data_IF_215488381939
#
_entry.id   IF_215488381939
#
_cell.length_a   1.000
_cell.length_b   1.000
_cell.length_c   1.000
_cell.angle_alpha   90.00
_cell.angle_beta   90.00
_cell.angle_gamma   90.00
#
_symmetry.space_group_name_H-M   'P 1'
#
loop_
_entity.id
_entity.type
_entity.pdbx_description
1 polymer ?
#
# COMPACT_ATOMS: atom_id res chain seq x y z
N UNK A 1 26.64 18.06 1.08
CA UNK A 1 25.56 17.38 1.75
C UNK A 1 24.21 17.71 1.20
N UNK A 2 23.37 16.64 0.82
CA UNK A 2 22.05 16.67 0.72
C UNK A 2 21.28 16.82 1.35
N UNK A 3 20.25 17.37 2.09
CA UNK A 3 19.28 17.44 3.05
C UNK A 3 17.89 16.60 1.96
N UNK A 4 17.71 15.49 1.97
CA UNK A 4 16.25 15.09 1.19
C UNK A 4 15.08 14.45 2.28
N UNK A 5 13.85 15.20 1.40
CA UNK A 5 12.74 14.97 1.44
C UNK A 5 12.12 13.79 0.93
N UNK A 6 11.17 13.04 1.62
CA UNK A 6 10.34 11.99 1.46
C UNK A 6 9.59 12.29 -0.34
N UNK A 7 9.84 11.07 -1.42
CA UNK A 7 9.22 11.27 -2.66
C UNK A 7 11.07 11.66 -3.49
N UNK A 8 11.71 12.95 -3.03
CA UNK A 8 12.86 13.36 -3.14
C UNK A 8 13.65 11.86 -4.16
N UNK A 9 14.55 12.15 -5.30
CA UNK A 9 14.98 11.70 -5.96
C UNK A 9 15.96 12.66 -6.57
N UNK A 10 17.57 11.98 -6.43
CA UNK A 10 19.09 12.56 -7.10
C UNK A 10 19.88 11.16 -7.77
N UNK A 11 20.33 11.72 -8.94
CA UNK A 11 21.29 11.01 -9.54
C UNK A 11 22.64 10.91 -8.69
N UNK A 12 23.53 10.26 -8.83
CA UNK A 12 24.68 9.66 -7.79
C UNK A 12 25.56 10.87 -8.22
N UNK A 13 25.72 11.16 -9.60
CA UNK A 13 26.36 11.93 -10.05
C UNK A 13 26.31 13.60 -9.38
N UNK A 14 24.95 13.84 -9.24
CA UNK A 14 24.65 15.04 -8.33
C UNK A 14 24.62 15.43 -6.83
N UNK A 15 24.91 14.00 -6.76
CA UNK A 15 25.13 13.96 -4.94
C UNK A 15 26.93 13.40 -4.89
N UNK A 16 27.73 13.31 -5.71
CA UNK A 16 28.97 12.27 -5.74
C UNK A 16 29.32 11.39 -5.18
N UNK A 17 28.46 10.54 -5.18
CA UNK A 17 28.37 9.27 -4.95
C UNK A 17 28.57 8.50 -6.39
N UNK A 18 29.95 7.34 -5.67
CA UNK A 18 30.40 6.21 -6.38
C UNK A 18 29.76 5.22 -6.31
N UNK A 19 29.92 3.89 -6.89
CA UNK A 19 29.36 2.74 -6.91
C UNK A 19 30.01 1.84 -5.20
N UNK A 20 30.61 2.51 -5.14
CA UNK A 20 31.11 1.78 -3.44
C UNK A 20 30.79 3.07 -2.67
N UNK A 21 29.80 2.75 -1.40
CA UNK A 21 29.37 3.90 -0.47
C UNK A 21 28.80 2.80 0.70
N UNK A 22 28.32 3.76 1.60
CA UNK A 22 27.55 3.21 2.81
C UNK A 22 26.35 3.52 3.19
N UNK A 23 25.35 2.80 3.18
CA UNK A 23 24.36 2.82 3.86
C UNK A 23 23.94 3.07 5.35
N UNK A 24 24.13 4.14 6.12
CA UNK A 24 23.68 4.17 7.24
C UNK A 24 22.62 4.65 7.83
N UNK A 25 22.05 3.63 9.27
CA UNK A 25 20.36 4.42 9.74
C UNK A 25 20.86 4.43 11.25
N UNK A 26 20.05 5.55 11.61
CA UNK A 26 20.24 6.16 13.33
C UNK A 26 18.69 6.02 13.55
N UNK A 27 18.02 4.64 13.68
CA UNK A 27 16.46 4.65 14.09
C UNK A 27 16.55 4.72 15.63
N UNK A 28 15.70 5.34 15.92
CA UNK A 28 15.35 6.13 17.78
C UNK A 28 13.71 5.23 17.66
N UNK A 29 13.53 4.40 18.60
CA UNK A 29 11.76 4.41 18.70
C UNK A 29 11.65 3.91 20.47
N UNK A 30 12.18 4.57 21.08
CA UNK A 30 12.62 4.25 22.83
C UNK A 30 12.67 3.05 22.71
N UNK A 31 12.28 2.24 23.76
CA UNK A 31 12.10 0.67 23.95
C UNK A 31 11.94 -0.04 23.08
N UNK A 32 11.40 0.00 21.61
CA UNK A 32 11.21 -0.69 20.70
C UNK A 32 12.37 -1.06 19.69
N UNK A 33 12.52 -2.30 19.40
CA UNK A 33 13.64 -3.14 18.49
C UNK A 33 13.21 -2.94 17.09
N UNK A 34 13.88 -1.75 16.46
CA UNK A 34 13.22 -2.00 15.09
C UNK A 34 14.55 -3.01 14.06
N UNK A 35 13.88 -3.69 13.06
CA UNK A 35 14.93 -4.20 12.29
C UNK A 35 14.78 -3.61 11.60
N UNK A 36 16.19 -4.10 10.25
CA UNK A 36 16.21 -3.00 9.38
C UNK A 36 17.31 -3.92 8.34
N UNK A 37 16.47 -4.03 7.24
CA UNK A 37 17.43 -5.12 5.85
C UNK A 37 17.32 -4.12 4.38
N UNK A 38 18.05 -4.79 4.06
CA UNK A 38 18.10 -4.17 2.57
C UNK A 38 17.47 -5.38 1.27
N UNK A 39 17.08 -5.16 0.69
CA UNK A 39 16.19 -6.09 -0.68
C UNK A 39 16.77 -5.45 -1.97
N UNK A 40 17.64 -6.75 -2.69
CA UNK A 40 17.88 -6.54 -3.96
C UNK A 40 16.77 -7.06 -4.91
N UNK A 41 16.18 -6.21 -5.44
CA UNK A 41 15.22 -6.23 -6.80
C UNK A 41 15.28 -6.37 -7.62
N UNK A 42 14.63 -7.39 -8.60
CA UNK A 42 14.86 -6.76 -10.23
C UNK A 42 14.58 -5.69 -10.38
N UNK A 43 14.25 -5.52 -12.28
CA UNK A 43 13.50 -4.48 -13.18
C UNK A 43 12.04 -4.41 -12.57
N UNK A 44 11.56 -5.12 -12.42
CA UNK A 44 10.04 -5.58 -12.13
C UNK A 44 9.73 -5.32 -10.41
N UNK A 45 10.68 -4.69 -9.83
CA UNK A 45 10.97 -4.29 -8.33
C UNK A 45 10.36 -5.58 -7.07
N UNK A 46 11.07 -6.81 -7.79
CA UNK A 46 10.65 -8.42 -7.07
C UNK A 46 12.03 -8.90 -6.73
N UNK A 47 11.69 -9.09 -5.33
CA UNK A 47 13.09 -9.95 -4.61
C UNK A 47 13.70 -10.72 -5.79
N UNK A 48 14.97 -10.69 -6.29
CA UNK A 48 15.41 -11.79 -7.19
C UNK A 48 15.84 -13.30 -6.48
N UNK A 49 16.17 -13.34 -5.34
CA UNK A 49 16.05 -14.33 -4.65
C UNK A 49 16.01 -14.01 -3.06
N UNK A 50 16.13 -15.12 -2.22
CA UNK A 50 16.03 -14.61 -0.65
C UNK A 50 17.43 -14.27 -0.23
N UNK A 51 18.74 -14.75 -1.06
CA UNK A 51 20.05 -14.49 -0.39
C UNK A 51 20.29 -12.70 -0.68
N UNK A 52 19.23 -12.01 -1.54
CA UNK A 52 19.74 -10.67 -1.66
C UNK A 52 18.88 -10.14 -0.56
N UNK A 53 18.16 -10.69 0.53
CA UNK A 53 17.62 -9.80 1.61
C UNK A 53 18.90 -10.01 2.76
N UNK A 54 19.51 -8.43 2.80
CA UNK A 54 20.37 -8.72 3.67
C UNK A 54 20.04 -7.75 5.14
N UNK A 55 20.14 -8.80 6.26
CA UNK A 55 19.62 -8.37 7.69
C UNK A 55 20.82 -9.33 8.74
N UNK A 56 20.12 -9.02 10.39
CA UNK A 56 21.17 -9.29 10.81
C UNK A 56 21.28 -10.89 10.86
N UNK A 57 20.63 -12.08 10.48
CA UNK A 57 20.57 -13.07 10.21
C UNK A 57 21.47 -13.56 9.19
N UNK A 58 21.34 -12.62 7.72
CA UNK A 58 21.69 -13.01 6.73
C UNK A 58 22.96 -11.98 6.39
N UNK A 59 24.09 -11.62 7.23
CA UNK A 59 24.89 -9.99 7.03
C UNK A 59 25.44 -9.70 5.54
N UNK A 60 25.07 -10.53 4.62
CA UNK A 60 25.91 -10.51 3.58
C UNK A 60 25.15 -11.33 2.22
N UNK A 61 25.60 -10.42 0.96
CA UNK A 61 24.79 -11.25 -0.05
C UNK A 61 25.59 -11.85 -0.80
N UNK A 62 25.69 -12.92 -1.36
CA UNK A 62 26.18 -14.11 -1.95
C UNK A 62 27.15 -13.41 -3.06
N UNK A 63 27.49 -12.42 -3.76
CA UNK A 63 28.02 -11.54 -4.89
C UNK A 63 28.97 -10.84 -3.81
N UNK A 64 28.64 -10.39 -2.32
CA UNK A 64 29.79 -9.91 -1.46
C UNK A 64 29.54 -8.56 -1.72
N UNK A 65 28.17 -7.90 -2.57
CA UNK A 65 28.09 -6.87 -3.32
C UNK A 65 27.16 -5.86 -1.64
N UNK A 66 27.17 -6.38 -1.02
CA UNK A 66 26.45 -5.67 0.39
C UNK A 66 27.09 -6.55 1.51
N UNK A 67 27.32 -5.96 2.38
CA UNK A 67 27.39 -6.34 3.72
C UNK A 67 26.68 -5.30 5.11
N UNK A 68 26.67 -5.93 5.78
CA UNK A 68 25.97 -5.59 7.17
C UNK A 68 26.56 -5.30 8.41
N UNK A 69 26.82 -4.54 9.10
CA UNK A 69 27.19 -4.06 10.14
C UNK A 69 26.38 -3.35 10.89
N UNK A 70 26.11 -4.45 12.10
CA UNK A 70 25.09 -3.44 13.29
C UNK A 70 25.43 -3.47 14.81
N UNK A 71 25.32 -1.91 15.05
CA UNK A 71 25.92 -1.41 16.78
C UNK A 71 24.36 -1.10 17.66
N UNK A 72 24.47 -1.15 18.61
CA UNK A 72 23.13 -0.98 19.33
C UNK A 72 22.77 0.50 19.15
N UNK A 73 22.75 1.56 18.68
CA UNK A 73 22.33 2.79 17.42
C UNK A 73 22.73 2.74 16.12
N UNK A 74 23.24 1.92 15.32
CA UNK A 74 22.95 2.02 14.20
C UNK A 74 23.44 1.14 13.14
N UNK A 75 22.85 1.10 12.34
CA UNK A 75 23.09 -0.06 10.75
C UNK A 75 24.00 0.39 10.04
N UNK A 76 25.15 -0.26 9.63
CA UNK A 76 25.51 0.45 8.25
C UNK A 76 25.57 -0.93 7.28
N UNK A 77 25.40 -0.69 5.85
CA UNK A 77 25.47 -1.37 5.00
C UNK A 77 26.55 -0.96 3.99
N UNK A 78 27.49 -1.65 4.05
CA UNK A 78 28.70 -1.07 2.96
C UNK A 78 28.19 -1.95 1.80
N UNK A 79 28.03 -1.27 0.42
CA UNK A 79 27.25 -1.45 -0.90
C UNK A 79 28.57 -1.27 -1.64
N UNK A 80 28.90 -2.19 -2.47
CA UNK A 80 29.65 -2.18 -4.14
C UNK A 80 29.01 -2.23 -4.93
N UNK A 81 28.11 -1.59 -5.77
CA UNK A 81 27.19 -1.70 -7.13
C UNK A 81 28.23 -2.51 -7.95
N UNK A 82 29.04 -2.07 -8.52
CA UNK A 82 30.34 -2.86 -8.79
C UNK A 82 30.10 -4.52 -8.97
N UNK A 83 29.63 -4.98 -7.66
CA UNK A 83 30.01 -6.44 -7.65
C UNK A 83 28.37 -6.91 -7.90
N UNK A 84 27.40 -6.24 -7.93
CA UNK A 84 26.14 -6.88 -8.47
C UNK A 84 25.79 -7.50 -9.35
N UNK A 85 25.24 -8.42 -9.27
CA UNK A 85 24.93 -9.18 -10.46
C UNK A 85 23.66 -8.26 -11.77
N UNK A 86 23.44 -7.97 -12.75
CA UNK A 86 22.38 -7.88 -14.09
C UNK A 86 21.29 -7.55 -13.32
N UNK A 87 20.73 -8.84 -12.80
CA UNK A 87 19.70 -9.00 -12.03
C UNK A 87 18.65 -8.16 -11.13
N UNK A 88 20.28 -7.43 -10.78
CA UNK A 88 19.78 -6.53 -9.49
C UNK A 88 19.51 -5.04 -9.82
N UNK A 89 18.55 -4.32 -10.37
CA UNK A 89 18.33 -3.40 -10.89
C UNK A 89 17.74 -1.91 -9.51
N UNK A 90 17.33 -2.64 -7.84
CA UNK A 90 16.92 -2.08 -7.11
C UNK A 90 17.40 -2.65 -5.73
N UNK A 91 18.06 -1.81 -5.21
CA UNK A 91 18.34 -1.91 -3.24
C UNK A 91 17.15 -1.15 -2.74
N UNK A 92 16.39 -1.98 -1.74
CA UNK A 92 15.60 -0.96 -0.88
C UNK A 92 15.76 -1.08 0.14
N UNK A 93 16.27 -0.23 1.33
CA UNK A 93 16.42 -0.07 2.82
C UNK A 93 14.96 0.13 3.40
N UNK A 94 14.34 -0.95 4.19
CA UNK A 94 13.58 -0.95 4.68
C UNK A 94 13.58 -1.20 6.03
N UNK A 95 12.62 -0.43 7.25
CA UNK A 95 12.78 -1.24 8.67
C UNK A 95 10.97 -1.37 9.05
N UNK A 96 11.39 -2.47 10.04
CA UNK A 96 9.92 -3.21 10.49
C UNK A 96 10.18 -3.02 12.02
N UNK A 97 8.95 -3.19 12.70
CA UNK A 97 8.67 -3.28 14.31
C UNK A 97 7.72 -4.45 14.44
N UNK A 98 8.62 -5.51 15.64
CA UNK A 98 7.60 -6.70 15.78
C UNK A 98 7.01 -6.23 17.17
N UNK A 99 5.40 -7.06 17.28
CA UNK A 99 4.68 -6.93 18.12
C UNK A 99 3.78 -5.97 18.05
N UNK A 100 3.09 -5.04 19.29
CA UNK A 100 1.89 -4.26 19.14
C UNK A 100 2.87 -2.83 18.58
N UNK A 101 3.50 -2.64 18.41
CA UNK A 101 4.17 -0.76 18.36
C UNK A 101 4.04 -0.64 16.73
N UNK A 102 4.45 0.74 16.45
CA UNK A 102 4.33 0.98 15.62
C UNK A 102 5.22 2.23 15.00
N UNK A 103 5.03 2.19 13.65
CA UNK A 103 6.37 3.17 13.13
C UNK A 103 5.72 4.68 13.67
N UNK A 104 4.50 4.96 14.24
CA UNK A 104 4.22 6.12 15.00
C UNK A 104 5.08 6.27 16.25
N UNK A 105 5.95 5.49 17.00
CA UNK A 105 6.36 5.67 17.53
C UNK A 105 7.76 6.15 17.37
N UNK A 106 8.37 6.11 15.94
CA UNK A 106 9.79 6.64 15.76
C UNK A 106 9.60 8.24 16.27
N UNK A 107 11.03 8.42 16.91
CA UNK A 107 11.66 9.50 17.13
C UNK A 107 11.88 9.91 15.65
N UNK A 108 12.81 11.43 16.17
CA UNK A 108 13.11 11.86 14.85
C UNK A 108 14.52 10.91 14.66
N UNK A 109 15.17 10.45 12.94
CA UNK A 109 15.70 9.29 12.71
C UNK A 109 16.32 9.67 11.49
N UNK A 110 17.23 8.79 10.74
CA UNK A 110 17.77 9.35 9.99
C UNK A 110 18.64 8.59 9.36
N UNK A 111 18.54 8.86 7.96
CA UNK A 111 18.94 7.29 7.23
C UNK A 111 19.89 8.10 5.89
N UNK A 112 21.80 7.80 6.07
CA UNK A 112 22.27 8.66 5.85
C UNK A 112 23.21 7.83 4.56
N UNK A 113 23.92 8.34 3.33
CA UNK A 113 24.60 7.84 2.79
C UNK A 113 26.00 8.78 2.52
N UNK A 114 26.73 7.36 2.83
CA UNK A 114 28.29 8.13 3.52
C UNK A 114 29.24 7.50 2.40
N UNK A 115 30.84 8.32 1.86
CA UNK A 115 31.11 7.74 0.98
C UNK A 115 32.53 8.53 1.90
N UNK A 116 33.83 7.63 1.98
CA UNK A 116 35.28 7.73 2.20
C UNK A 116 35.27 8.88 3.83
N UNK A 117 33.75 8.42 4.52
CA UNK A 117 34.12 9.16 6.16
C UNK A 117 33.40 10.35 5.81
N UNK A 118 32.69 11.04 4.64
CA UNK A 118 32.13 12.04 4.49
C UNK A 118 30.65 11.57 4.38
N UNK A 119 29.21 12.32 4.76
CA UNK A 119 27.89 11.83 4.65
C UNK A 119 27.69 13.30 3.31
N UNK A 120 27.27 12.32 2.13
CA UNK A 120 26.73 13.41 0.88
C UNK A 120 25.29 13.65 1.07
N UNK A 121 24.30 12.48 1.65
CA UNK A 121 23.08 12.78 1.37
C UNK A 121 22.55 12.09 3.06
N UNK A 122 21.43 13.41 3.61
CA UNK A 122 20.62 12.52 4.62
C UNK A 122 19.66 12.68 4.50
N UNK A 123 18.48 11.55 5.03
CA UNK A 123 17.20 11.70 5.05
C UNK A 123 16.62 11.66 6.21
N UNK A 124 15.64 12.90 6.46
CA UNK A 124 15.42 12.61 7.79
C UNK A 124 13.74 12.31 8.09
N UNK A 125 13.78 11.48 8.97
CA UNK A 125 11.65 11.08 8.93
C UNK A 125 11.64 10.46 10.49
N UNK A 126 10.16 10.82 10.63
CA UNK A 126 10.08 10.59 12.06
C UNK A 126 8.74 9.62 12.22
N UNK A 127 8.26 9.77 13.42
CA UNK A 127 6.66 8.69 13.41
C UNK A 127 5.42 9.81 13.32
N UNK A 128 5.17 10.87 12.97
CA UNK A 128 4.78 11.74 12.50
C UNK A 128 4.06 11.42 11.15
N UNK A 129 5.09 11.03 10.18
CA UNK A 129 4.09 10.27 9.25
C UNK A 129 3.46 9.57 8.94
N UNK A 130 3.27 8.18 10.13
CA UNK A 130 2.77 7.21 10.23
C UNK A 130 2.12 7.02 11.65
N UNK A 131 0.92 6.05 11.16
CA UNK A 131 -0.07 5.75 11.67
C UNK A 131 0.10 4.10 12.64
N UNK A 132 -0.37 3.29 11.43
CA UNK A 132 -0.57 1.92 12.09
C UNK A 132 0.46 1.41 11.40
N UNK A 133 1.54 1.77 10.48
CA UNK A 133 2.38 1.02 9.88
C UNK A 133 3.40 0.16 10.92
N UNK A 134 3.95 -1.24 10.59
CA UNK A 134 5.31 -1.74 11.08
C UNK A 134 5.76 -1.60 10.47
N UNK A 135 5.67 -1.87 9.45
CA UNK A 135 7.05 -1.58 8.52
C UNK A 135 7.74 -0.27 7.55
N UNK A 136 8.34 0.08 6.64
CA UNK A 136 8.63 1.22 5.60
C UNK A 136 9.75 1.14 4.62
N UNK A 137 9.64 1.47 3.93
CA UNK A 137 10.68 1.50 2.88
C UNK A 137 11.40 2.85 3.09
N UNK A 138 12.39 3.16 3.73
CA UNK A 138 13.09 4.48 3.60
C UNK A 138 13.79 5.06 2.58
N UNK A 139 14.69 3.94 2.10
CA UNK A 139 15.76 4.58 0.74
C UNK A 139 15.70 3.70 -0.43
N UNK A 140 15.65 4.23 -1.56
CA UNK A 140 15.57 3.03 -2.83
C UNK A 140 16.84 3.31 -3.71
N UNK A 141 18.23 2.81 -3.58
CA UNK A 141 18.76 2.69 -4.64
C UNK A 141 18.60 1.99 -5.70
N UNK A 142 18.70 2.67 -7.33
CA UNK A 142 18.32 1.87 -8.33
C UNK A 142 18.75 2.37 -9.75
N UNK A 143 18.89 1.76 -10.84
CA UNK A 143 19.53 1.82 -11.78
C UNK A 143 18.57 2.48 -12.87
N UNK A 144 18.71 3.27 -13.91
CA UNK A 144 17.61 3.96 -14.73
C UNK A 144 18.47 5.02 -15.84
N UNK A 145 18.30 3.65 -17.21
CA UNK A 145 19.81 3.97 -18.36
C UNK A 145 20.56 4.14 -18.43
N UNK A 146 21.50 2.67 -17.04
CA UNK A 146 22.63 2.95 -16.40
C UNK A 146 23.36 4.03 -15.53
N UNK A 147 22.44 4.60 -15.34
CA UNK A 147 22.48 5.75 -14.14
C UNK A 147 21.98 5.60 -12.99
N UNK A 148 22.68 5.19 -11.81
CA UNK A 148 22.38 4.89 -10.26
C UNK A 148 21.74 6.57 -9.49
N UNK A 149 20.59 6.22 -8.83
CA UNK A 149 19.80 7.07 -8.42
C UNK A 149 19.27 7.13 -6.99
N UNK A 150 19.15 7.38 -6.32
CA UNK A 150 18.71 7.28 -5.01
C UNK A 150 17.05 7.86 -5.15
N UNK A 151 16.63 7.62 -4.20
CA UNK A 151 15.23 8.41 -3.81
C UNK A 151 14.61 7.68 -2.30
N UNK A 152 14.44 8.75 -1.35
CA UNK A 152 13.23 8.60 0.08
C UNK A 152 12.28 8.67 0.15
N UNK A 153 11.70 7.43 0.51
CA UNK A 153 10.67 6.75 0.09
C UNK A 153 9.62 7.11 1.56
N UNK A 154 9.77 6.47 2.60
CA UNK A 154 9.05 6.53 3.39
C UNK A 154 7.57 6.04 3.16
N UNK A 155 7.56 5.11 2.63
CA UNK A 155 6.08 4.41 2.11
C UNK A 155 6.00 3.23 3.16
N UNK A 156 5.01 3.15 4.40
CA UNK A 156 4.83 2.38 4.98
C UNK A 156 3.79 1.07 4.61
N UNK A 157 3.53 0.52 5.72
CA UNK A 157 3.16 -1.26 5.62
C UNK A 157 2.47 -1.78 6.67
N UNK A 158 1.36 -1.54 7.19
CA UNK A 158 0.55 -2.05 8.65
C UNK A 158 0.78 -3.68 8.71
N UNK A 159 0.90 -4.19 7.81
CA UNK A 159 1.04 -5.60 7.85
C UNK A 159 2.56 -5.98 8.31
N UNK A 160 3.61 -5.19 8.51
CA UNK A 160 5.20 -5.59 8.88
C UNK A 160 5.66 -6.02 7.43
N UNK A 161 6.71 -7.05 8.45
CA UNK A 161 7.69 -7.64 7.23
C UNK A 161 7.29 -8.76 6.06
N UNK A 162 5.91 -9.00 6.93
CA UNK A 162 5.48 -10.15 5.97
C UNK A 162 4.64 -9.05 4.77
N UNK A 163 4.00 -8.18 4.89
CA UNK A 163 3.41 -7.17 4.19
C UNK A 163 4.33 -6.91 3.06
N UNK A 164 5.46 -6.42 3.83
CA UNK A 164 6.82 -5.91 2.91
C UNK A 164 7.54 -6.92 1.74
N UNK A 165 7.67 -8.13 2.27
CA UNK A 165 8.00 -9.57 2.08
C UNK A 165 7.44 -9.92 0.46
N UNK A 166 5.72 -9.68 0.80
CA UNK A 166 5.02 -10.38 0.14
C UNK A 166 4.44 -8.91 -1.41
N UNK A 167 4.86 -7.71 -0.85
CA UNK A 167 5.04 -6.62 -1.55
C UNK A 167 6.46 -7.01 -3.03
N UNK A 168 7.30 -7.83 -2.30
CA UNK A 168 8.70 -7.79 -3.42
C UNK A 168 8.45 -8.97 -3.80
N UNK A 169 6.78 -9.68 -3.44
CA UNK A 169 7.13 -11.18 -4.13
C UNK A 169 7.63 -11.96 -3.42
N UNK A 170 8.08 -11.94 -2.48
CA UNK A 170 8.67 -12.96 -1.84
C UNK A 170 7.08 -13.98 -1.04
N UNK A 171 7.44 -14.71 -0.45
CA UNK A 171 7.03 -15.97 0.61
C UNK A 171 7.40 -15.66 1.57
N UNK A 172 6.86 -15.32 2.70
CA UNK A 172 6.82 -16.13 3.97
C UNK A 172 6.54 -17.37 4.59
N UNK A 173 7.43 -18.22 4.41
CA UNK A 173 7.46 -19.21 5.05
C UNK A 173 6.27 -19.67 6.20
N UNK A 174 4.90 -20.30 6.12
CA UNK A 174 4.13 -20.91 6.94
C UNK A 174 4.78 -21.62 7.95
N UNK A 175 5.08 -21.25 9.00
CA UNK A 175 5.20 -22.46 10.20
C UNK A 175 4.13 -23.55 10.09
N UNK A 176 3.60 -24.53 9.39
CA UNK A 176 3.14 -25.54 9.07
C UNK A 176 3.27 -26.74 10.64
N UNK A 177 3.10 -26.36 11.84
CA UNK A 177 3.54 -27.43 12.43
C UNK A 177 2.91 -26.71 14.20
N UNK A 178 1.80 -26.66 14.02
CA UNK A 178 0.53 -26.93 15.04
C UNK A 178 -1.01 -27.19 15.02
N UNK A 179 -1.56 -28.24 14.10
CA UNK A 179 -2.95 -28.85 14.69
C UNK A 179 -3.04 -30.19 14.04
N UNK A 180 -2.72 -30.49 15.00
CA UNK A 180 -2.97 -32.56 15.20
C UNK A 180 -3.42 -32.39 16.59
N UNK A 181 -4.96 -33.03 17.31
CA UNK A 181 -5.26 -32.96 18.95
C UNK A 181 -4.15 -34.08 19.36
N UNK A 182 -3.56 -34.03 20.49
CA UNK A 182 -3.21 -35.22 21.12
C UNK A 182 -3.74 -36.19 21.08
N UNK A 183 -3.37 -37.40 21.22
CA UNK A 183 -4.25 -38.61 21.62
C UNK A 183 -3.62 -38.52 23.20
N UNK A 184 -4.44 -39.15 23.78
CA UNK A 184 -3.51 -39.51 25.46
C UNK A 184 -3.17 -40.49 25.60
N UNK A 185 -2.32 -40.40 26.33
CA UNK A 185 -1.36 -41.28 27.37
C UNK A 185 -1.15 -40.99 28.44
N UNK A 186 -1.75 -41.77 29.42
CA UNK A 186 -1.42 -41.44 30.85
C UNK A 186 -0.03 -41.69 31.06
N UNK A 187 0.90 -41.20 31.85
CA UNK A 187 1.09 -41.55 33.33
C UNK A 187 3.15 -41.18 34.51
N UNK A 188 2.55 -40.94 35.25
CA UNK A 188 2.94 -40.59 36.25
C UNK A 188 4.31 -39.55 36.36
N UNK A 189 4.36 -38.54 37.08
CA UNK A 189 5.24 -38.09 38.39
C UNK A 189 6.74 -38.53 38.81
N UNK A 190 7.35 -38.46 39.41
CA UNK A 190 7.93 -36.46 40.27
C UNK A 190 9.05 -35.89 40.20
N UNK A 191 8.87 -34.34 40.12
CA UNK A 191 9.59 -33.33 40.94
C UNK A 191 11.12 -33.45 40.60
N UNK A 192 11.99 -31.94 40.48
CA UNK A 192 12.06 -31.39 40.87
C UNK A 192 12.71 -29.82 40.19
N UNK A 193 12.51 -29.16 40.98
CA UNK A 193 12.85 -27.42 40.92
C UNK A 193 14.21 -27.16 40.15
N UNK A 194 14.34 -26.45 39.92
CA UNK A 194 15.04 -24.77 39.85
C UNK A 194 14.31 -23.62 39.03
N UNK A 195 14.43 -22.59 39.44
CA UNK A 195 13.72 -21.34 38.37
C UNK A 195 15.48 -20.77 37.78
N UNK A 196 15.02 -21.15 36.33
CA UNK A 196 15.39 -19.92 35.51
C UNK A 196 14.79 -19.20 34.82
N UNK A 197 14.73 -17.87 35.09
CA UNK A 197 13.55 -17.06 34.27
C UNK A 197 14.49 -16.36 32.93
N UNK A 198 14.18 -17.50 32.03
CA UNK A 198 14.76 -16.83 30.59
C UNK A 198 13.23 -16.49 29.90
N UNK A 199 13.27 -15.39 29.55
CA UNK A 199 11.82 -14.41 28.77
C UNK A 199 11.97 -15.32 27.71
N UNK A 200 11.07 -16.20 27.14
CA UNK A 200 10.60 -17.05 25.85
C UNK A 200 9.80 -15.55 25.15
N UNK A 201 10.57 -15.68 23.94
CA UNK A 201 9.83 -14.31 22.87
C UNK A 201 8.33 -15.18 23.22
N UNK A 202 7.50 -14.28 22.90
CA UNK A 202 6.17 -14.56 22.41
C UNK A 202 6.22 -15.01 21.13
N UNK A 203 5.39 -15.65 20.75
CA UNK A 203 4.96 -16.44 19.63
C UNK A 203 4.42 -15.24 18.94
N UNK A 204 4.52 -14.62 18.32
CA UNK A 204 3.69 -13.76 17.40
C UNK A 204 3.26 -14.43 16.29
N UNK A 205 1.73 -14.89 16.63
CA UNK A 205 0.62 -15.46 15.10
C UNK A 205 0.99 -15.11 14.10
N UNK A 206 0.92 -15.73 13.11
CA UNK A 206 1.54 -15.68 11.46
C UNK A 206 0.34 -14.32 11.11
N UNK A 207 0.58 -13.38 10.60
CA UNK A 207 -0.64 -12.70 10.14
C UNK A 207 -1.16 -12.87 8.63
N UNK A 208 -2.05 -13.49 8.69
CA UNK A 208 -2.95 -14.21 7.39
C UNK A 208 -3.25 -13.00 6.95
N UNK A 209 -2.41 -12.17 6.01
CA UNK A 209 -3.27 -11.06 5.11
C UNK A 209 -4.05 -12.05 4.12
N UNK A 210 -6.03 -11.87 4.60
CA UNK A 210 -6.61 -12.50 3.22
C UNK A 210 -6.53 -11.81 2.29
N UNK A 211 -5.66 -12.22 1.09
CA UNK A 211 -6.57 -11.28 -0.38
C UNK A 211 -7.53 -12.12 -0.82
N UNK A 212 -8.63 -11.52 -1.41
CA UNK A 212 -9.70 -11.94 -2.43
C UNK A 212 -9.45 -11.16 -3.50
N UNK A 213 -9.50 -11.85 -4.63
CA UNK A 213 -9.72 -10.59 -6.05
C UNK A 213 -10.72 -11.16 -6.62
N UNK A 214 -11.69 -9.83 -7.01
CA UNK A 214 -12.99 -9.76 -7.92
C UNK A 214 -12.56 -9.42 -9.51
N UNK A 215 -12.48 -10.64 -10.24
CA UNK A 215 -12.33 -9.91 -11.68
C UNK A 215 -13.58 -10.10 -12.67
N UNK A 216 -14.82 -10.23 -12.38
CA UNK A 216 -15.64 -10.02 -12.80
C UNK A 216 -17.01 -9.37 -12.02
N UNK A 217 -17.38 -8.85 -13.29
CA UNK A 217 -18.56 -8.06 -13.11
C UNK A 217 -19.93 -9.25 -12.20
N UNK A 218 -20.62 -8.53 -11.09
CA UNK A 218 -21.27 -9.50 -10.36
C UNK A 218 -20.36 -10.05 -9.00
N UNK A 219 -19.04 -10.36 -9.40
CA UNK A 219 -17.96 -10.81 -8.57
C UNK A 219 -18.33 -10.21 -6.78
N UNK A 220 -18.66 -11.09 -5.85
CA UNK A 220 -18.75 -10.06 -4.79
C UNK A 220 -17.83 -10.63 -3.35
N UNK A 221 -17.48 -10.34 -2.75
CA UNK A 221 -16.79 -10.35 -0.99
C UNK A 221 -17.54 -10.08 0.26
N UNK A 222 -17.62 -10.12 0.91
CA UNK A 222 -17.77 -9.81 2.58
C UNK A 222 -16.49 -10.33 3.39
N UNK A 223 -16.58 -8.69 4.01
CA UNK A 223 -15.46 -8.42 5.14
C UNK A 223 -16.09 -8.38 6.39
N UNK A 224 -16.26 -8.96 7.74
CA UNK A 224 -17.03 -9.13 8.76
C UNK A 224 -16.10 -7.66 9.52
N UNK A 225 -16.55 -6.63 10.06
CA UNK A 225 -16.26 -5.06 10.85
C UNK A 225 -16.25 -5.89 11.94
N UNK A 226 -14.80 -5.58 13.24
CA UNK A 226 -14.85 -5.74 14.24
C UNK A 226 -15.03 -5.06 15.08
N UNK A 227 -16.13 -5.24 15.97
CA UNK A 227 -16.65 -3.94 16.90
C UNK A 227 -15.75 -3.22 17.54
N UNK A 228 -15.80 -1.91 17.76
CA UNK A 228 -14.66 -1.09 18.71
C UNK A 228 -13.19 -1.19 18.16
N UNK A 229 -12.97 -1.49 17.22
CA UNK A 229 -12.00 -1.38 16.49
C UNK A 229 -12.01 0.58 15.79
N UNK A 230 -10.29 1.13 16.13
CA UNK A 230 -10.04 2.06 15.44
C UNK A 230 -9.59 2.24 14.05
N UNK A 231 -9.65 1.25 13.51
CA UNK A 231 -9.32 0.98 11.81
C UNK A 231 -10.04 1.28 10.77
N UNK A 232 -9.90 2.10 9.90
CA UNK A 232 -10.47 2.96 8.88
C UNK A 232 -10.47 1.53 7.92
N UNK A 233 -11.70 1.46 6.98
CA UNK A 233 -11.34 1.38 5.60
C UNK A 233 -10.69 1.94 4.78
N UNK A 234 -10.11 1.80 3.93
CA UNK A 234 -8.94 1.98 3.15
C UNK A 234 -9.09 1.51 1.74
N UNK A 235 -9.49 2.60 1.37
CA UNK A 235 -9.76 2.34 -0.45
C UNK A 235 -8.89 2.95 -1.37
N UNK A 236 -8.09 2.36 -2.43
CA UNK A 236 -7.70 3.03 -2.81
C UNK A 236 -7.91 2.83 -4.56
N UNK A 237 -8.27 3.45 -5.60
CA UNK A 237 -7.98 3.51 -6.88
C UNK A 237 -6.60 3.02 -7.50
N UNK A 238 -6.17 2.63 -8.28
CA UNK A 238 -4.74 2.53 -9.08
C UNK A 238 -4.69 2.00 -10.06
N UNK A 239 -3.92 3.36 -10.62
CA UNK A 239 -4.10 2.84 -12.08
C UNK A 239 -2.55 3.02 -12.92
N UNK A 240 -2.04 2.55 -13.96
CA UNK A 240 -0.93 2.76 -14.83
C UNK A 240 -0.69 3.50 -15.66
N UNK A 241 0.12 3.74 -15.89
CA UNK A 241 0.87 5.10 -16.96
C UNK A 241 0.47 4.58 -17.84
N UNK A 242 0.09 4.97 -19.47
CA UNK A 242 -0.50 4.34 -20.72
C UNK A 242 0.56 4.21 -21.03
N UNK A 243 1.96 4.24 -21.53
CA UNK A 243 3.40 4.40 -21.79
C UNK A 243 3.11 5.11 -22.58
N UNK A 244 2.62 6.30 -23.29
CA UNK A 244 2.87 7.12 -23.73
C UNK A 244 4.08 7.94 -23.41
N UNK A 245 4.16 9.20 -24.23
CA UNK A 245 5.33 9.99 -23.62
C UNK A 245 4.78 11.05 -23.30
N UNK A 246 3.45 11.55 -22.81
CA UNK A 246 2.63 12.91 -22.44
C UNK A 246 2.34 12.54 -21.40
N UNK A 247 2.70 13.43 -20.20
CA UNK A 247 3.09 12.90 -18.63
C UNK A 247 2.11 13.75 -17.89
N UNK A 248 1.08 14.24 -18.56
CA UNK A 248 -0.31 15.09 -17.66
C UNK A 248 -1.81 14.13 -18.44
N UNK A 249 -1.73 13.51 -19.05
CA UNK A 249 -3.25 12.40 -19.76
C UNK A 249 -2.97 10.95 -18.68
N UNK A 250 -2.69 11.05 -17.56
CA UNK A 250 -2.38 9.61 -17.04
C UNK A 250 -3.13 10.37 -15.48
N UNK A 251 -4.38 10.69 -15.71
CA UNK A 251 -4.99 11.28 -14.26
C UNK A 251 -6.71 10.77 -14.17
N UNK A 252 -6.34 9.93 -13.54
CA UNK A 252 -7.99 9.34 -12.70
C UNK A 252 -8.20 10.01 -11.65
N UNK A 253 -9.37 10.55 -11.82
CA UNK A 253 -9.76 11.22 -10.42
C UNK A 253 -10.74 9.91 -9.59
N UNK A 254 -10.63 10.00 -8.19
CA UNK A 254 -11.45 8.70 -8.01
C UNK A 254 -12.79 9.56 -6.96
N UNK A 255 -14.03 8.82 -7.72
CA UNK A 255 -15.02 9.40 -7.11
C UNK A 255 -15.91 8.72 -6.54
N UNK A 256 -16.62 8.75 -5.36
CA UNK A 256 -17.28 8.09 -4.47
C UNK A 256 -18.59 8.64 -3.92
N UNK A 257 -19.04 7.89 -4.78
CA UNK A 257 -21.06 8.38 -4.53
C UNK A 257 -21.55 7.62 -3.34
N UNK A 258 -22.38 8.41 -2.51
CA UNK A 258 -22.81 7.76 -1.26
C UNK A 258 -24.30 7.67 -0.94
N UNK A 259 -25.05 6.48 -0.79
CA UNK A 259 -25.95 6.37 -0.49
C UNK A 259 -26.98 5.70 0.87
N UNK A 260 -27.37 6.37 2.00
CA UNK A 260 -27.98 5.86 2.42
C UNK A 260 -29.07 4.75 2.42
N UNK A 261 -29.99 3.94 3.31
CA UNK A 261 -30.79 2.85 2.92
C UNK A 261 -32.23 3.79 3.12
N UNK A 262 -32.02 5.19 3.89
CA UNK A 262 -33.20 5.63 4.52
C UNK A 262 -33.88 7.06 3.56
N UNK A 263 -32.64 7.24 2.34
CA UNK A 263 -32.41 8.03 1.59
C UNK A 263 -32.50 7.66 0.14
N UNK A 264 -33.13 8.75 -0.78
CA UNK A 264 -32.90 9.07 -2.22
C UNK A 264 -32.37 9.86 -2.71
N UNK A 265 -31.64 10.66 -2.01
CA UNK A 265 -30.21 11.35 -2.72
C UNK A 265 -28.89 10.85 -2.27
N UNK A 266 -28.31 11.23 -3.10
CA UNK A 266 -26.95 10.56 -2.95
C UNK A 266 -26.12 12.02 -3.04
N UNK A 267 -24.87 11.38 -1.89
CA UNK A 267 -23.78 12.86 -1.79
C UNK A 267 -22.13 12.18 -2.62
N UNK A 268 -21.70 12.97 -3.27
CA UNK A 268 -20.57 12.89 -3.94
C UNK A 268 -19.38 12.91 -2.91
N UNK A 269 -18.21 12.35 -3.08
CA UNK A 269 -16.88 12.75 -2.29
C UNK A 269 -15.96 12.48 -3.80
N UNK A 270 -15.08 13.94 -3.62
CA UNK A 270 -14.01 13.80 -4.78
C UNK A 270 -12.82 14.96 -4.30
N UNK A 271 -11.91 14.73 -4.52
CA UNK A 271 -10.36 15.55 -4.77
C UNK A 271 -10.58 16.68 -5.69
N UNK A 272 -10.07 18.20 -5.57
CA UNK A 272 -10.09 18.44 -4.55
C UNK A 272 -10.98 19.22 -3.89
N UNK A 273 -12.18 19.52 -4.56
CA UNK A 273 -13.37 20.50 -3.86
C UNK A 273 -13.84 19.93 -2.61
N UNK A 274 -14.66 18.67 -2.67
CA UNK A 274 -15.72 18.06 -1.84
C UNK A 274 -14.54 16.57 -1.28
N UNK A 275 -13.72 17.06 -0.78
CA UNK A 275 -12.69 16.28 0.53
C UNK A 275 -13.53 15.43 1.75
N UNK A 276 -14.62 15.41 1.83
CA UNK A 276 -15.58 15.36 2.87
C UNK A 276 -14.76 15.04 4.02
N UNK A 277 -15.13 14.04 5.28
CA UNK A 277 -15.01 14.11 6.78
C UNK A 277 -15.19 12.79 7.15
N UNK A 278 -14.21 12.62 8.11
CA UNK A 278 -14.40 10.94 8.91
C UNK A 278 -15.24 11.34 10.08
N UNK A 279 -14.90 12.24 10.77
CA UNK A 279 -15.58 12.56 11.84
C UNK A 279 -16.98 12.87 12.04
N UNK A 280 -17.46 13.43 10.68
CA UNK A 280 -18.28 13.90 10.76
C UNK A 280 -18.61 13.75 9.18
N UNK A 281 -20.23 13.89 8.33
CA UNK A 281 -20.77 13.79 7.51
C UNK A 281 -20.12 13.82 6.32
N UNK A 282 -19.64 13.30 5.61
CA UNK A 282 -20.77 11.95 5.48
C UNK A 282 -19.53 10.70 5.70
N UNK A 283 -18.71 11.07 6.89
CA UNK A 283 -18.35 9.97 7.27
C UNK A 283 -17.18 9.07 6.35
N UNK A 284 -16.93 10.10 5.06
CA UNK A 284 -16.10 9.03 4.21
C UNK A 284 -15.01 10.65 3.74
N UNK A 285 -13.75 10.30 3.41
CA UNK A 285 -12.75 11.54 3.33
C UNK A 285 -11.81 10.91 2.51
N UNK A 286 -11.79 12.11 1.41
CA UNK A 286 -10.94 12.04 0.40
C UNK A 286 -9.46 11.75 0.96
N UNK A 287 -8.09 11.60 0.58
CA UNK A 287 -6.67 11.95 1.23
C UNK A 287 -6.20 12.75 0.09
N UNK A 288 -6.59 13.18 -1.07
CA UNK A 288 -6.35 13.86 -2.23
C UNK A 288 -5.83 13.98 -3.61
N UNK A 289 -5.44 14.84 -4.28
CA UNK A 289 -5.85 14.59 -6.08
C UNK A 289 -4.05 14.15 -6.61
N UNK A 290 -4.06 13.36 -7.21
CA UNK A 290 -2.77 12.75 -7.87
C UNK A 290 -2.34 12.90 -9.28
N UNK A 291 -2.43 13.66 -9.70
CA UNK A 291 -2.61 14.11 -11.02
C UNK A 291 -1.44 13.49 -12.12
N UNK A 292 -0.93 12.67 -11.72
CA UNK A 292 0.43 12.29 -12.49
C UNK A 292 0.80 10.30 -12.01
N UNK A 293 0.61 9.11 -13.17
CA UNK A 293 1.13 8.49 -12.92
C UNK A 293 2.02 7.97 -13.75
N UNK A 294 3.56 7.27 -13.30
CA UNK A 294 4.23 6.91 -14.16
C UNK A 294 4.50 5.30 -13.99
N UNK A 295 5.55 4.97 -15.58
CA UNK A 295 5.79 3.72 -15.70
C UNK A 295 6.39 3.18 -14.65
N UNK A 296 7.17 3.86 -13.36
CA UNK A 296 7.70 3.25 -11.68
C UNK A 296 6.55 3.74 -10.89
N UNK A 297 5.75 4.88 -11.13
CA UNK A 297 5.08 5.11 -10.03
C UNK A 297 3.75 4.60 -10.58
N UNK A 298 2.49 3.34 -10.34
CA UNK A 298 1.46 4.43 -10.50
C UNK A 298 0.85 5.15 -9.91
N UNK A 299 -0.12 5.47 -10.27
CA UNK A 299 -1.14 7.02 -10.06
C UNK A 299 -2.13 5.87 -8.91
N UNK A 300 -2.22 6.82 -7.54
CA UNK A 300 -3.25 6.11 -6.35
C UNK A 300 -3.46 7.08 -6.18
N UNK A 301 -5.18 7.43 -5.90
CA UNK A 301 -5.98 7.86 -5.28
C UNK A 301 -6.61 7.56 -3.82
N UNK A 302 -6.78 7.72 -2.53
CA UNK A 302 -6.93 6.49 -1.60
C UNK A 302 -8.32 7.69 -1.08
N UNK A 303 -9.55 6.80 -0.63
CA UNK A 303 -10.45 7.35 0.33
C UNK A 303 -10.61 6.37 1.75
N UNK A 304 -10.54 7.67 2.64
CA UNK A 304 -11.09 6.63 4.18
C UNK A 304 -12.31 6.11 4.40
N UNK A 305 -12.77 5.38 4.73
CA UNK A 305 -14.54 5.42 5.34
C UNK A 305 -14.63 4.62 6.70
N UNK A 306 -15.28 5.67 8.00
CA UNK A 306 -15.48 5.64 8.68
C UNK A 306 -16.44 4.00 9.06
N UNK A 307 -15.47 2.89 9.62
CA UNK A 307 -16.40 1.64 9.73
C UNK A 307 -17.93 1.50 10.49
N UNK A 308 -18.07 2.86 11.39
CA UNK A 308 -19.06 2.80 11.83
C UNK A 308 -20.31 3.87 10.93
N UNK A 309 -19.92 4.07 9.60
CA UNK A 309 -20.98 4.81 8.94
C UNK A 309 -22.18 4.35 9.45
N UNK A 310 -22.52 2.97 8.62
CA UNK A 310 -23.89 2.34 9.42
C UNK A 310 -24.53 3.09 9.74
N UNK A 311 -24.19 3.15 11.08
CA UNK A 311 -24.74 2.90 12.49
C UNK A 311 -25.16 5.11 12.60
N UNK A 312 -24.18 5.70 12.00
CA UNK A 312 -24.44 6.93 12.29
C UNK A 312 -25.38 7.65 10.61
N UNK A 313 -25.70 6.55 10.13
CA UNK A 313 -26.87 6.86 8.69
C UNK A 313 -27.95 6.11 9.44
N UNK A 314 -28.20 5.42 10.41
CA UNK A 314 -29.22 4.47 11.07
C UNK A 314 -29.26 3.71 10.04
N UNK A 315 -28.52 2.71 9.75
CA UNK A 315 -28.60 1.83 8.52
C UNK A 315 -27.75 1.49 7.26
N UNK A 316 -28.38 0.47 6.72
CA UNK A 316 -27.01 0.59 5.38
C UNK A 316 -26.84 1.39 5.17
N UNK A 317 -25.51 1.21 4.26
CA UNK A 317 -24.98 2.67 3.50
C UNK A 317 -24.69 1.99 2.15
N UNK A 318 -24.91 2.48 0.97
CA UNK A 318 -23.76 1.73 -0.23
C UNK A 318 -23.37 2.86 -0.90
N UNK A 319 -22.06 2.34 -0.94
CA UNK A 319 -20.76 3.62 -1.56
C UNK A 319 -20.28 3.04 -3.13
N UNK A 320 -20.10 3.87 -4.05
CA UNK A 320 -20.08 3.68 -5.59
C UNK A 320 -19.05 4.26 -5.70
N UNK A 321 -17.56 3.27 -6.08
CA UNK A 321 -16.63 4.17 -6.26
C UNK A 321 -16.14 3.91 -8.07
N UNK A 322 -15.90 4.98 -8.32
CA UNK A 322 -15.51 5.33 -9.74
C UNK A 322 -14.57 6.33 -10.04
N UNK A 323 -13.53 5.94 -11.18
CA UNK A 323 -12.79 6.76 -11.77
C UNK A 323 -13.07 7.65 -13.16
N UNK A 324 -12.54 8.58 -13.16
CA UNK A 324 -13.29 9.76 -14.26
C UNK A 324 -11.75 10.17 -14.78
N UNK A 325 -11.94 10.17 -16.09
CA UNK A 325 -10.86 10.67 -16.99
C UNK A 325 -10.88 12.11 -17.27
N UNK A 326 -10.73 13.25 -17.01
CA UNK A 326 -11.36 14.13 -17.86
C UNK A 326 -10.94 14.34 -19.53
N UNK A 327 -11.92 14.68 -19.92
CA UNK A 327 -11.71 15.63 -21.23
C UNK A 327 -10.75 16.19 -21.96
N UNK A 328 -10.13 17.25 -20.49
CA UNK A 328 -8.77 17.72 -20.81
C UNK A 328 -7.82 17.03 -20.46
N UNK A 329 -7.69 15.38 -20.23
CA UNK A 329 -6.98 14.96 -20.18
C UNK A 329 -6.19 14.26 -21.35
N UNK A 330 -6.59 14.62 -22.53
CA UNK A 330 -6.27 14.08 -24.06
C UNK A 330 -7.38 12.76 -24.70
N UNK A 331 -7.30 12.24 -24.83
CA UNK A 331 -7.36 11.13 -25.66
C UNK A 331 -7.40 9.81 -25.37
N UNK A 332 -7.19 9.43 -23.83
CA UNK A 332 -6.67 8.48 -23.37
C UNK A 332 -7.54 7.73 -22.78
N UNK A 333 -8.05 6.12 -23.35
CA UNK A 333 -8.54 5.11 -22.62
C UNK A 333 -8.59 4.49 -21.38
N UNK A 334 -9.88 4.50 -20.60
CA UNK A 334 -9.69 3.77 -19.34
C UNK A 334 -8.96 2.26 -19.17
N UNK A 335 -9.45 1.89 -20.17
CA UNK A 335 -8.47 0.47 -21.14
C UNK A 335 -6.73 0.30 -20.57
N UNK A 336 -6.18 1.72 -21.18
CA UNK A 336 -5.01 1.72 -20.94
C UNK A 336 -4.66 2.07 -19.46
N UNK A 337 -5.18 2.74 -19.23
CA UNK A 337 -4.49 3.33 -17.31
C UNK A 337 -4.98 1.94 -16.58
N UNK A 338 -5.73 0.83 -16.90
CA UNK A 338 -6.06 -0.39 -16.29
C UNK A 338 -6.52 -0.04 -14.54
N UNK A 339 -7.32 0.57 -14.54
CA UNK A 339 -7.72 0.85 -13.04
C UNK A 339 -7.97 -0.47 -11.79
N UNK A 340 -7.60 0.01 -11.11
CA UNK A 340 -8.30 -1.24 -10.21
C UNK A 340 -8.58 -0.44 -8.85
N UNK A 341 -9.56 -1.78 -7.74
CA UNK A 341 -9.76 -0.63 -6.60
C UNK A 341 -9.10 -1.79 -5.01
N UNK A 342 -8.59 -0.98 -4.59
CA UNK A 342 -8.20 -2.14 -3.41
C UNK A 342 -8.67 -1.20 -2.09
N UNK A 343 -9.27 -2.26 -1.17
CA UNK A 343 -10.17 -1.77 -0.27
C UNK A 343 -9.25 -2.68 0.99
N UNK A 344 -9.02 -1.99 1.98
CA UNK A 344 -8.39 -2.95 3.07
C UNK A 344 -8.82 -2.57 4.25
N UNK A 345 -9.07 -3.62 5.27
CA UNK A 345 -10.05 -3.43 6.32
C UNK A 345 -9.09 -4.49 7.15
N UNK A 346 -8.50 -4.30 8.48
CA UNK A 346 -7.27 -4.53 9.15
C UNK A 346 -6.33 -5.79 8.48
N UNK A 347 -6.64 -6.86 8.60
CA UNK A 347 -5.62 -8.09 7.82
C UNK A 347 -6.67 -8.33 6.77
N UNK A 348 -7.53 -7.79 6.21
CA UNK A 348 -8.18 -8.29 4.90
C UNK A 348 -8.20 -7.44 3.66
N UNK A 349 -8.08 -7.91 2.34
CA UNK A 349 -7.93 -7.31 1.41
C UNK A 349 -8.74 -7.41 -0.17
N UNK A 350 -9.29 -6.74 -0.33
CA UNK A 350 -9.77 -7.47 -1.40
C UNK A 350 -10.02 -6.08 -2.44
N UNK A 351 -9.45 -6.99 -3.85
CA UNK A 351 -8.95 -6.27 -5.32
C UNK A 351 -10.43 -6.52 -6.18
N UNK A 352 -10.80 -5.14 -6.51
CA UNK A 352 -11.76 -5.15 -8.15
C UNK A 352 -10.52 -5.09 -9.07
N UNK A 353 -10.07 -5.76 -9.87
CA UNK A 353 -9.41 -5.30 -10.70
C UNK A 353 -10.04 -5.29 -12.65
N UNK A 354 -9.20 -4.26 -13.28
CA UNK A 354 -10.01 -3.95 -14.13
C UNK A 354 -9.79 -5.39 -15.48
N UNK A 355 -11.05 -5.46 -16.18
CA UNK A 355 -11.22 -6.80 -16.72
C UNK A 355 -11.52 -5.99 -18.65
N UNK A 356 -10.94 -6.14 -19.03
CA UNK A 356 -11.40 -5.87 -21.00
C UNK A 356 -12.37 -6.42 -21.29
N UNK A 357 -12.50 -7.71 -21.15
CA UNK A 357 -13.52 -8.61 -21.43
C UNK A 357 -15.18 -7.95 -21.41
N UNK A 358 -15.06 -7.85 -19.23
CA UNK A 358 -15.82 -7.26 -19.38
C UNK A 358 -16.61 -5.70 -19.29
N UNK A 359 -15.54 -5.46 -19.73
CA UNK A 359 -15.71 -3.80 -19.89
C UNK A 359 -15.14 -3.02 -21.20
N UNK A 360 -15.83 -3.51 -22.80
CA UNK A 360 -15.34 -3.53 -23.86
C UNK A 360 -15.25 -2.04 -24.31
N UNK A 361 -16.08 -1.19 -23.73
CA UNK A 361 -16.27 0.15 -24.04
C UNK A 361 -15.18 1.19 -23.65
N UNK A 362 -14.55 0.69 -22.14
CA UNK A 362 -13.67 0.99 -21.82
C UNK A 362 -12.43 1.10 -22.68
N UNK A 363 -12.11 0.17 -23.91
CA UNK A 363 -11.05 1.18 -25.06
C UNK A 363 -11.42 2.30 -25.82
N UNK A 364 -12.61 2.68 -25.70
CA UNK A 364 -12.85 3.91 -26.46
C UNK A 364 -12.22 5.43 -25.37
N UNK A 365 -11.17 6.06 -26.23
CA UNK A 365 -11.03 7.11 -25.41
C UNK A 365 -11.78 8.56 -25.11
N UNK A 366 -13.65 8.11 -25.34
CA UNK A 366 -14.53 8.90 -25.58
C UNK A 366 -15.40 8.27 -24.07
N UNK A 367 -15.13 7.60 -23.36
CA UNK A 367 -15.57 6.98 -22.03
C UNK A 367 -15.27 7.69 -20.83
N UNK A 368 -15.72 8.07 -20.25
CA UNK A 368 -14.66 9.18 -19.11
C UNK A 368 -15.04 8.71 -17.33
N UNK A 369 -16.22 7.69 -17.36
CA UNK A 369 -16.66 7.10 -16.01
C UNK A 369 -16.26 5.44 -16.04
N UNK A 370 -15.47 4.95 -15.80
CA UNK A 370 -15.71 3.90 -14.89
C UNK A 370 -15.80 2.69 -13.33
N UNK A 371 -16.69 2.57 -12.99
CA UNK A 371 -17.27 1.91 -12.01
C UNK A 371 -16.27 1.18 -11.70
N UNK A 372 -16.09 1.12 -10.85
CA UNK A 372 -14.90 0.05 -10.27
C UNK A 372 -15.36 -0.99 -9.50
N UNK A 373 -16.22 -0.77 -8.27
CA UNK A 373 -16.96 -1.54 -7.26
C UNK A 373 -18.23 -0.43 -6.44
N UNK A 374 -18.99 -1.31 -5.90
CA UNK A 374 -20.22 -0.84 -5.27
C UNK A 374 -19.49 -1.63 -3.55
N UNK A 375 -19.77 -0.89 -2.77
CA UNK A 375 -19.62 -1.70 -1.38
C UNK A 375 -20.77 -1.28 -0.80
N UNK A 376 -21.69 -2.30 0.34
CA UNK A 376 -23.06 -1.85 1.01
C UNK A 376 -22.42 -2.31 2.59
N UNK A 377 -22.53 -1.34 3.08
CA UNK A 377 -21.73 -1.47 4.69
C UNK A 377 -22.93 -1.32 5.57
N UNK A 378 -22.93 -2.74 6.68
CA UNK A 378 -24.49 -2.79 7.56
C UNK A 378 -23.51 -3.13 8.69
N UNK A 379 -23.99 -3.10 9.74
CA UNK A 379 -23.11 -3.10 11.30
C UNK A 379 -22.58 -4.56 11.58
N UNK A 380 -22.94 -5.08 10.30
CA UNK A 380 -22.18 -6.20 10.67
C UNK A 380 -20.57 -6.23 9.77
N UNK A 381 -20.80 -5.95 8.65
CA UNK A 381 -19.75 -6.25 7.68
C UNK A 381 -20.00 -5.17 6.30
N UNK A 382 -19.05 -5.05 5.69
CA UNK A 382 -18.43 -4.39 3.59
C UNK A 382 -18.75 -5.76 3.23
N UNK A 383 -19.62 -5.71 2.29
CA UNK A 383 -19.52 -6.54 1.18
C UNK A 383 -19.38 -5.22 -0.20
N UNK A 384 -18.45 -5.71 -0.92
CA UNK A 384 -18.25 -5.33 -2.24
C UNK A 384 -18.39 -5.98 -2.99
N UNK A 385 -18.86 -5.33 -4.47
CA UNK A 385 -19.17 -6.06 -5.55
C UNK A 385 -18.54 -5.63 -6.47
N UNK A 386 -17.29 -6.10 -7.30
CA UNK A 386 -17.33 -5.56 -8.89
C UNK A 386 -18.11 -5.48 -9.57
N UNK A 387 -18.10 -3.67 -10.36
CA UNK A 387 -18.70 -3.46 -11.48
C UNK A 387 -18.94 -3.84 -12.55
N UNK A 388 -17.23 -3.16 -13.01
CA UNK A 388 -16.90 -2.75 -14.67
C UNK A 388 -17.81 -2.21 -15.47
N UNK A 389 -18.60 -1.41 -15.00
CA UNK A 389 -19.70 -0.61 -15.63
C UNK A 389 -19.17 1.08 -16.53
N UNK A 390 -19.08 1.33 -17.39
CA UNK A 390 -18.78 2.46 -18.13
C UNK A 390 -20.09 3.70 -18.44
N UNK A 391 -19.72 5.32 -17.96
CA UNK A 391 -20.25 5.96 -18.79
C UNK A 391 -20.66 5.40 -20.50
N UNK A 392 -21.58 5.92 -20.62
CA UNK A 392 -22.01 6.23 -22.67
C UNK A 392 -20.74 7.21 -23.26
N UNK A 393 -20.44 6.42 -24.50
CA UNK A 393 -19.79 7.54 -25.31
C UNK A 393 -20.05 8.79 -25.36
N UNK A 394 -18.92 9.99 -24.71
CA UNK A 394 -19.31 11.00 -24.60
C UNK A 394 -20.22 12.10 -23.76
N UNK A 395 -20.38 10.62 -22.66
CA UNK A 395 -21.06 11.09 -21.46
C UNK A 395 -20.32 10.95 -20.44
N UNK A 396 -20.24 12.03 -19.38
CA UNK A 396 -19.26 12.59 -17.99
C UNK A 396 -20.45 12.75 -16.83
N UNK A 397 -21.18 11.46 -17.26
CA UNK A 397 -22.28 11.24 -16.13
C UNK A 397 -21.76 10.80 -15.10
N UNK A 398 -22.08 10.98 -13.48
CA UNK A 398 -21.68 10.38 -12.39
C UNK A 398 -22.70 9.47 -12.08
N UNK A 399 -22.10 7.89 -11.50
CA UNK A 399 -22.65 7.12 -10.98
C UNK A 399 -23.98 7.29 -10.17
N UNK A 400 -24.80 6.85 -10.27
CA UNK A 400 -26.03 7.07 -9.26
C UNK A 400 -26.68 5.58 -8.82
N UNK A 401 -26.61 5.48 -7.69
CA UNK A 401 -27.82 4.38 -6.99
C UNK A 401 -28.61 4.61 -6.62
N UNK A 402 -29.76 2.94 -6.70
CA UNK A 402 -30.96 3.20 -5.90
C UNK A 402 -31.25 1.91 -5.13
N UNK A 403 -32.11 2.31 -3.95
CA UNK A 403 -31.97 1.02 -3.59
C UNK A 403 -33.47 0.29 -4.24
N UNK A 404 -33.47 -1.07 -4.13
CA UNK A 404 -34.42 -2.17 -4.22
C UNK A 404 -34.42 -3.11 -3.16
N UNK A 405 -34.81 -3.30 -2.34
CA UNK A 405 -34.68 -4.30 -0.95
C UNK A 405 -33.92 -3.73 -0.38
N UNK A 406 -32.66 -5.01 -0.36
CA UNK A 406 -31.52 -5.10 0.20
C UNK A 406 -30.71 -4.89 -0.47
N UNK A 407 -30.11 -4.59 -1.72
CA UNK A 407 -29.73 -4.53 -3.10
C UNK A 407 -29.72 -3.33 -3.88
N UNK A 408 -28.80 -2.80 -4.33
CA UNK A 408 -28.40 -1.28 -4.84
C UNK A 408 -28.78 -1.58 -6.35
N UNK A 409 -29.15 -0.57 -7.27
CA UNK A 409 -28.64 -0.59 -9.08
C UNK A 409 -28.25 0.58 -9.37
N UNK A 410 -27.51 0.23 -9.97
CA UNK A 410 -26.71 1.25 -10.62
C UNK A 410 -26.46 1.56 -12.17
N UNK A 411 -27.10 2.95 -11.94
CA UNK A 411 -26.90 3.65 -13.34
C UNK A 411 -26.03 5.00 -13.75
N UNK A 412 -24.98 5.04 -14.89
CA UNK A 412 -24.49 5.91 -15.09
C UNK A 412 -25.05 7.43 -15.88
N UNK A 413 -26.17 7.86 -15.06
CA UNK A 413 -26.89 9.19 -15.82
C UNK A 413 -27.11 10.35 -14.23
N UNK A 414 -26.70 10.16 -13.61
CA UNK A 414 -26.15 11.48 -12.87
C UNK A 414 -25.57 12.62 -13.20
N UNK A 415 -25.50 13.76 -13.06
CA UNK A 415 -25.00 14.88 -13.19
C UNK A 415 -23.46 15.16 -13.42
N UNK A 416 -23.44 15.69 -14.07
CA UNK A 416 -21.58 15.35 -14.78
C UNK A 416 -20.97 16.51 -13.55
N UNK A 417 -19.98 16.41 -12.70
CA UNK A 417 -19.38 16.63 -11.88
C UNK A 417 -17.85 17.25 -12.46
N UNK A 418 -17.40 18.22 -13.32
CA UNK A 418 -16.44 18.90 -13.31
C UNK A 418 -15.13 19.26 -12.23
N UNK A 419 -13.93 18.54 -12.35
CA UNK A 419 -13.13 20.07 -11.41
C UNK A 419 -13.12 21.60 -11.91
N UNK A 420 -13.55 22.45 -11.43
CA UNK A 420 -12.69 23.51 -11.23
C UNK A 420 -11.44 24.65 -10.79
#
# INVERSE_FOLDING_TARGET
MLNMIAGQKAKFTEVGITQQFTLITELTAGVTVIDVACFGLDGQQKLVSDDYMTFYNQPKTPCGAISLQSTASQQRFDIDLSKLPDSVDYLVLTATIDGQSTMRELGTSHVMLEQAGQILAKYTIDGSLFNNERAIMLLQVYRKNDVWRINAIGQGFNGGLSALVTHFGGEVADDEAADKPPKESKDNHPQSNFAHNLHTPSTSQPFNLKKVTLDKPGSEHRINLTKGGNDHLVVEAIWIDNGDTSSNNDDLDLRVGILAHSSKDMSYIHAPEEIGSLTAMPYVQHQGDIKIASINEPGKETVLVNPDISKYYGGKVALVFSVYSAVSNGAVSIASLQPKMRMKYQNQVIECVFNIKASPNAKSSFVYTYVIGIAIIDEAGITLQHSGETSKRGSEATPRLTWKGDKVRLKIDGAAMFKM
#
